data_IF_715223253195
#
_entry.id   IF_715223253195
#
_cell.length_a   1.000
_cell.length_b   1.000
_cell.length_c   1.000
_cell.angle_alpha   90.00
_cell.angle_beta   90.00
_cell.angle_gamma   90.00
#
_symmetry.space_group_name_H-M   'P 1'
#
loop_
_entity.id
_entity.type
_entity.pdbx_description
1 polymer ?
#
# COMPACT_ATOMS: atom_id res chain seq x y z
N UNK A 1 -14.22 57.61 -6.21
CA UNK A 1 -13.09 58.88 -6.42
C UNK A 1 -11.37 58.63 -5.74
N UNK A 2 -10.93 59.11 -6.03
CA UNK A 2 -9.06 59.23 -5.71
C UNK A 2 -8.09 58.04 -5.55
N UNK A 3 -7.36 57.71 -6.93
CA UNK A 3 -6.47 57.13 -7.08
C UNK A 3 -5.11 58.28 -6.27
N UNK A 4 -4.00 57.61 -5.46
CA UNK A 4 -2.79 58.10 -5.82
C UNK A 4 -1.57 57.15 -6.38
N UNK A 5 -0.92 57.85 -7.08
CA UNK A 5 0.09 56.81 -7.27
C UNK A 5 1.40 57.47 -6.41
N UNK A 6 2.71 57.30 -6.79
CA UNK A 6 3.66 57.58 -6.64
C UNK A 6 5.23 57.23 -6.07
N UNK A 7 6.22 56.82 -6.32
CA UNK A 7 7.39 57.15 -7.28
C UNK A 7 8.66 56.65 -7.32
N UNK A 8 9.23 56.67 -8.26
CA UNK A 8 10.24 55.50 -8.47
C UNK A 8 11.59 56.61 -7.93
N UNK A 9 12.09 55.85 -7.02
CA UNK A 9 13.86 56.71 -7.08
C UNK A 9 14.76 55.70 -7.47
N UNK A 10 15.47 55.37 -8.21
CA UNK A 10 16.91 55.38 -9.15
C UNK A 10 18.45 55.59 -8.06
N UNK A 11 19.17 54.96 -7.73
CA UNK A 11 20.21 55.69 -7.43
C UNK A 11 21.55 54.89 -8.62
N UNK A 12 22.29 55.14 -8.89
CA UNK A 12 23.55 55.41 -9.87
C UNK A 12 24.33 55.40 -8.91
N UNK A 13 25.32 54.09 -9.11
CA UNK A 13 26.67 54.25 -8.26
C UNK A 13 27.68 53.38 -9.27
N UNK A 14 29.09 54.64 -8.77
CA UNK A 14 30.04 54.68 -10.15
C UNK A 14 30.95 53.62 -9.83
N UNK A 15 31.65 53.28 -11.30
CA UNK A 15 32.49 52.45 -11.38
C UNK A 15 34.30 53.17 -10.46
N UNK A 16 34.47 52.05 -9.75
CA UNK A 16 36.25 52.37 -9.58
C UNK A 16 37.12 50.91 -10.44
N UNK A 17 37.73 51.34 -11.07
CA UNK A 17 38.71 50.27 -11.62
C UNK A 17 39.77 50.17 -10.75
N UNK A 18 40.54 48.64 -10.47
CA UNK A 18 41.56 48.41 -9.96
C UNK A 18 42.30 47.11 -10.64
N UNK A 19 43.87 47.25 -11.55
CA UNK A 19 44.55 47.02 -12.16
C UNK A 19 44.74 45.65 -11.45
N UNK A 20 44.92 44.59 -12.01
CA UNK A 20 45.12 43.06 -12.41
C UNK A 20 46.45 43.17 -12.68
N UNK A 21 46.82 43.11 -11.54
CA UNK A 21 48.83 42.00 -12.02
C UNK A 21 48.51 40.84 -12.07
N UNK A 22 48.66 39.74 -12.94
CA UNK A 22 49.06 38.66 -13.15
C UNK A 22 50.31 37.80 -12.75
N UNK A 23 50.11 37.04 -11.38
CA UNK A 23 50.91 36.27 -10.83
C UNK A 23 51.12 34.89 -12.03
N UNK A 24 52.60 34.52 -11.94
CA UNK A 24 52.98 33.64 -12.98
C UNK A 24 52.63 32.52 -13.00
N UNK A 25 52.02 30.85 -13.62
CA UNK A 25 52.14 29.90 -13.69
C UNK A 25 53.33 28.64 -12.92
N UNK A 26 52.75 28.23 -12.43
CA UNK A 26 53.65 26.78 -11.68
C UNK A 26 53.15 26.01 -12.63
N UNK A 27 54.24 25.14 -13.32
CA UNK A 27 53.59 24.00 -13.58
C UNK A 27 53.54 22.21 -12.45
N UNK A 28 52.40 21.87 -12.81
CA UNK A 28 51.87 20.60 -12.37
C UNK A 28 51.99 20.05 -11.14
N UNK A 29 50.66 20.10 -10.52
CA UNK A 29 50.64 18.65 -9.74
C UNK A 29 49.14 17.68 -9.88
N UNK A 30 49.40 16.98 -10.63
CA UNK A 30 47.69 16.50 -11.24
C UNK A 30 47.02 16.00 -9.08
N UNK A 31 46.16 15.99 -9.38
CA UNK A 31 45.17 15.47 -8.50
C UNK A 31 45.44 14.15 -8.41
N UNK A 32 45.63 13.26 -7.33
CA UNK A 32 45.35 11.93 -7.11
C UNK A 32 43.71 11.62 -7.38
N UNK A 33 43.89 10.21 -8.14
CA UNK A 33 42.60 9.86 -8.92
C UNK A 33 42.10 9.13 -7.32
N UNK A 34 40.44 9.64 -7.43
CA UNK A 34 39.65 9.16 -6.42
C UNK A 34 39.89 7.70 -6.42
N UNK A 35 39.90 6.94 -5.10
CA UNK A 35 39.42 4.98 -4.96
C UNK A 35 37.84 5.00 -6.01
N UNK A 36 38.40 4.05 -6.64
CA UNK A 36 36.83 3.03 -7.47
C UNK A 36 35.88 3.12 -6.59
N UNK A 37 34.51 3.90 -6.84
CA UNK A 37 33.82 3.41 -5.85
C UNK A 37 33.39 2.28 -5.21
N UNK A 38 33.14 1.68 -4.54
CA UNK A 38 32.70 0.53 -4.08
C UNK A 38 31.66 0.06 -4.71
N UNK A 39 31.61 -0.90 -5.17
CA UNK A 39 30.52 -1.52 -5.81
C UNK A 39 29.25 -1.94 -4.73
N UNK A 40 28.30 -0.86 -4.49
CA UNK A 40 27.04 -1.26 -3.57
C UNK A 40 26.61 -2.45 -3.70
N UNK A 41 26.98 -3.44 -2.84
CA UNK A 41 26.35 -4.57 -2.30
C UNK A 41 25.07 -5.25 -3.68
N UNK A 42 24.67 -5.93 -4.43
CA UNK A 42 23.97 -6.29 -5.36
C UNK A 42 22.84 -6.41 -4.25
N UNK A 43 21.64 -5.54 -4.31
CA UNK A 43 20.84 -6.05 -3.71
C UNK A 43 20.24 -7.18 -3.39
N UNK A 44 19.68 -8.48 -2.72
CA UNK A 44 19.63 -9.39 -3.07
C UNK A 44 18.31 -9.46 -3.62
N UNK A 45 17.96 -10.60 -4.68
CA UNK A 45 16.40 -10.61 -5.05
C UNK A 45 15.27 -10.54 -4.15
N UNK A 46 14.84 -9.48 -4.26
CA UNK A 46 13.52 -9.14 -3.03
C UNK A 46 12.66 -10.54 -3.31
N UNK A 47 11.83 -10.50 -2.42
CA UNK A 47 11.03 -11.29 -2.35
C UNK A 47 9.81 -12.08 -3.86
N UNK A 48 9.81 -12.95 -3.77
CA UNK A 48 8.48 -12.55 -4.99
C UNK A 48 7.05 -13.06 -4.39
N UNK A 49 6.09 -12.13 -4.93
CA UNK A 49 4.72 -12.47 -4.45
C UNK A 49 4.36 -13.54 -4.59
N UNK A 50 3.57 -13.94 -3.53
CA UNK A 50 3.02 -15.25 -3.58
C UNK A 50 1.58 -15.06 -5.13
N UNK A 51 1.54 -16.45 -5.74
CA UNK A 51 0.58 -16.02 -6.48
C UNK A 51 -0.72 -16.69 -6.29
N UNK A 52 -1.76 -16.47 -6.64
CA UNK A 52 -3.15 -17.28 -6.66
C UNK A 52 -2.91 -18.73 -5.70
N UNK A 53 -3.53 -19.12 -5.20
CA UNK A 53 -4.16 -20.44 -4.61
C UNK A 53 -5.34 -20.71 -4.82
N UNK A 54 -6.01 -21.82 -4.68
CA UNK A 54 -7.05 -22.37 -4.56
C UNK A 54 -7.56 -23.18 -3.05
N UNK A 55 -8.18 -22.91 -1.86
CA UNK A 55 -8.22 -23.73 -0.87
C UNK A 55 -9.44 -24.57 -0.90
N UNK A 56 -9.15 -26.11 -1.14
CA UNK A 56 -10.09 -26.96 -1.66
C UNK A 56 -11.01 -26.68 0.13
N UNK A 57 -12.57 -26.54 -0.23
CA UNK A 57 -13.66 -26.53 0.81
C UNK A 57 -14.08 -25.44 0.85
N UNK A 58 -13.65 -24.55 0.66
CA UNK A 58 -13.45 -22.74 1.11
C UNK A 58 -14.59 -22.25 -0.22
N UNK A 59 -15.92 -21.54 -0.09
CA UNK A 59 -16.44 -21.07 -1.48
C UNK A 59 -15.37 -19.72 -2.18
N UNK A 60 -15.64 -20.03 -3.00
CA UNK A 60 -15.53 -18.84 -3.92
C UNK A 60 -15.26 -17.19 -3.39
N UNK A 61 -16.11 -16.85 -2.55
CA UNK A 61 -15.98 -15.56 -1.71
C UNK A 61 -15.63 -16.13 -0.68
N UNK A 62 -14.48 -15.64 0.18
CA UNK A 62 -14.46 -15.60 1.28
C UNK A 62 -14.19 -14.23 2.17
N UNK A 63 -14.91 -14.39 3.42
CA UNK A 63 -15.20 -12.94 4.35
C UNK A 63 -14.41 -13.83 5.71
N UNK A 64 -14.29 -14.73 6.14
CA UNK A 64 -13.17 -14.76 7.63
C UNK A 64 -12.95 -16.37 7.11
N UNK A 65 -11.88 -17.03 7.56
CA UNK A 65 -10.98 -17.86 8.01
C UNK A 65 -11.74 -18.67 9.43
N UNK A 66 -10.85 -20.12 9.21
CA UNK A 66 -11.14 -20.77 10.33
C UNK A 66 -11.26 -20.25 11.57
N UNK A 67 -12.24 -20.68 12.11
CA UNK A 67 -12.26 -20.02 13.62
C UNK A 67 -11.42 -20.95 14.75
N UNK A 68 -11.13 -21.92 15.05
CA UNK A 68 -10.46 -22.61 15.59
C UNK A 68 -8.75 -22.20 16.03
N UNK A 69 -8.49 -20.89 15.10
CA UNK A 69 -7.08 -20.77 15.32
C UNK A 69 -6.88 -19.66 16.00
N UNK A 70 -6.29 -18.91 16.51
CA UNK A 70 -6.03 -17.71 17.06
C UNK A 70 -5.65 -16.79 16.65
N UNK A 71 -5.67 -16.66 15.40
CA UNK A 71 -5.34 -15.35 14.27
C UNK A 71 -6.81 -14.83 13.37
N UNK A 72 -6.50 -13.30 13.33
CA UNK A 72 -6.73 -12.61 12.25
C UNK A 72 -6.32 -12.39 10.81
N UNK A 73 -7.44 -11.96 10.38
CA UNK A 73 -6.24 -11.03 8.83
C UNK A 73 -6.82 -9.70 9.07
N UNK A 74 -5.76 -8.54 8.92
CA UNK A 74 -5.74 -7.21 9.33
C UNK A 74 -5.63 -7.39 7.45
N UNK A 75 -6.35 -6.73 6.64
CA UNK A 75 -6.41 -6.68 5.27
C UNK A 75 -6.46 -5.07 5.06
N UNK A 76 -5.67 -4.26 4.02
CA UNK A 76 -5.95 -3.32 3.83
C UNK A 76 -6.03 -2.56 2.69
N UNK A 77 -6.78 -1.80 1.82
CA UNK A 77 -7.46 -1.17 0.66
C UNK A 77 -5.78 -0.44 0.62
N UNK A 78 -5.24 -0.95 -0.56
CA UNK A 78 -4.27 -0.07 -1.14
C UNK A 78 -4.36 1.47 -1.72
N UNK A 79 -4.50 2.48 -1.65
CA UNK A 79 -4.87 3.63 -1.89
C UNK A 79 -4.53 4.83 -0.86
N UNK A 80 -4.45 5.94 -1.36
CA UNK A 80 -4.12 7.40 -0.77
C UNK A 80 -2.74 7.31 -0.46
N UNK A 81 -2.19 8.52 0.84
CA UNK A 81 -1.05 9.25 0.42
C UNK A 81 -0.33 7.93 0.96
N UNK A 82 1.27 7.90 -0.13
CA UNK A 82 2.10 6.71 0.30
C UNK A 82 2.43 6.93 1.93
N UNK A 83 2.80 8.28 2.12
CA UNK A 83 3.54 8.31 3.82
C UNK A 83 2.46 7.62 4.65
N UNK A 84 1.42 7.39 4.78
CA UNK A 84 0.27 7.37 5.68
C UNK A 84 0.08 5.49 5.50
N UNK A 85 0.48 5.17 4.63
CA UNK A 85 0.85 3.52 4.07
C UNK A 85 1.92 2.98 4.42
N UNK A 86 3.15 3.66 4.70
CA UNK A 86 4.47 3.46 4.97
C UNK A 86 4.45 3.08 6.40
N UNK A 87 3.41 4.54 7.48
CA UNK A 87 3.63 4.90 8.69
C UNK A 87 2.99 3.19 9.02
N UNK A 88 1.18 2.81 8.13
CA UNK A 88 0.77 1.26 9.12
C UNK A 88 1.13 0.31 8.96
N UNK A 89 2.13 0.22 7.34
CA UNK A 89 3.19 -1.31 7.82
C UNK A 89 4.29 -0.80 8.62
N UNK A 90 5.15 -0.10 8.88
CA UNK A 90 6.03 0.66 9.90
C UNK A 90 5.54 -0.16 11.46
N UNK A 91 4.62 0.53 11.83
CA UNK A 91 3.57 -0.51 12.85
C UNK A 91 3.57 -1.63 13.17
N UNK A 92 2.47 -2.36 11.86
CA UNK A 92 2.14 -3.68 11.70
C UNK A 92 3.75 -4.78 12.26
N UNK A 93 5.26 -4.09 11.72
CA UNK A 93 6.51 -4.64 11.44
C UNK A 93 6.72 -4.57 12.62
N UNK A 94 6.38 -3.70 13.31
CA UNK A 94 7.11 -3.18 14.88
C UNK A 94 6.49 -4.23 16.05
N UNK A 95 4.88 -4.44 16.00
CA UNK A 95 4.25 -5.39 16.64
C UNK A 95 4.54 -6.76 15.99
N UNK A 96 5.38 -6.97 15.33
CA UNK A 96 5.56 -8.56 14.56
C UNK A 96 4.35 -9.03 13.75
N UNK A 97 3.17 -8.11 13.31
CA UNK A 97 2.33 -8.42 12.72
C UNK A 97 2.80 -8.34 11.28
N UNK A 98 1.91 -9.21 10.64
CA UNK A 98 1.98 -9.27 8.70
C UNK A 98 0.37 -9.08 8.23
N UNK A 99 0.27 -8.09 7.26
CA UNK A 99 -1.16 -7.60 6.70
C UNK A 99 -1.11 -8.65 5.70
N UNK A 100 -2.21 -8.52 4.80
CA UNK A 100 -2.50 -8.39 3.48
C UNK A 100 -3.44 -6.83 2.84
N UNK A 101 -2.47 -6.42 1.49
CA UNK A 101 -2.37 -4.86 1.11
C UNK A 101 -3.36 -5.89 -0.46
N UNK A 102 -4.70 -5.22 -0.46
CA UNK A 102 -5.27 -5.39 -2.09
C UNK A 102 -5.35 -3.88 -2.69
N UNK A 103 -4.32 -3.90 -3.43
CA UNK A 103 -3.94 -2.26 -4.01
C UNK A 103 -4.50 -1.97 -5.19
N UNK A 104 -4.77 -0.88 -5.40
CA UNK A 104 -5.69 -0.23 -6.87
C UNK A 104 -4.16 -0.25 -7.77
N UNK A 105 -4.82 -0.87 -9.26
CA UNK A 105 -4.33 -0.49 -10.12
C UNK A 105 -3.33 0.98 -10.81
N UNK A 106 -3.72 1.76 -10.36
CA UNK A 106 -3.17 2.87 -10.86
C UNK A 106 -2.68 3.67 -9.61
N UNK A 107 -3.16 3.27 -7.85
CA UNK A 107 -2.28 3.81 -7.02
C UNK A 107 -0.67 2.80 -7.59
N UNK A 108 -0.57 2.01 -7.58
CA UNK A 108 0.63 1.17 -8.08
C UNK A 108 1.42 1.61 -8.88
N UNK A 109 0.61 2.24 -9.91
CA UNK A 109 1.46 2.67 -11.23
C UNK A 109 1.86 4.02 -10.95
N UNK A 110 1.25 5.52 -9.48
CA UNK A 110 1.75 6.42 -9.23
C UNK A 110 2.84 6.07 -8.19
N UNK A 111 3.05 4.96 -7.68
CA UNK A 111 4.04 4.54 -6.23
C UNK A 111 4.04 3.26 -6.65
N UNK A 112 4.96 2.61 -7.25
CA UNK A 112 5.79 1.19 -7.79
C UNK A 112 6.86 0.65 -6.40
N UNK A 113 7.13 1.83 -6.20
CA UNK A 113 7.97 1.49 -4.80
C UNK A 113 7.65 0.76 -3.73
N UNK A 114 6.28 0.93 -3.46
CA UNK A 114 5.38 0.50 -2.71
C UNK A 114 4.97 -0.92 -2.67
N UNK A 115 5.20 -1.58 -3.92
CA UNK A 115 4.89 -2.71 -4.28
C UNK A 115 6.15 -3.71 -3.49
N UNK A 116 7.12 -3.33 -3.62
CA UNK A 116 8.56 -3.43 -2.97
C UNK A 116 7.93 -3.17 -1.48
N UNK A 117 7.70 -2.60 -1.07
CA UNK A 117 8.15 -1.89 0.29
C UNK A 117 6.92 -3.28 1.23
N UNK A 118 5.79 -3.40 0.21
CA UNK A 118 4.90 -4.18 1.31
C UNK A 118 5.59 -5.56 0.91
N UNK A 119 6.13 -6.20 -0.04
CA UNK A 119 6.38 -7.70 0.17
C UNK A 119 7.67 -7.77 0.80
N UNK A 120 8.78 -6.40 0.93
CA UNK A 120 9.84 -7.08 1.61
C UNK A 120 9.44 -6.77 3.23
N UNK A 121 8.36 -6.16 3.63
CA UNK A 121 8.11 -6.08 5.36
C UNK A 121 7.75 -7.72 5.31
N UNK A 122 7.27 -8.82 4.39
CA UNK A 122 6.19 -9.75 4.81
C UNK A 122 5.09 -9.87 4.59
N UNK A 123 4.46 -8.67 3.76
CA UNK A 123 3.01 -8.67 3.48
C UNK A 123 3.11 -9.57 2.55
N UNK A 124 1.81 -9.64 2.56
CA UNK A 124 1.09 -9.81 0.73
C UNK A 124 0.40 -8.80 0.13
N UNK A 125 0.68 -8.56 -0.94
CA UNK A 125 -0.14 -7.73 -2.17
C UNK A 125 -0.95 -8.45 -3.05
N UNK A 126 -2.14 -7.65 -3.19
CA UNK A 126 -3.04 -8.72 -3.93
C UNK A 126 -3.87 -6.99 -4.69
N UNK A 127 -4.65 -7.87 -5.74
CA UNK A 127 -5.35 -6.91 -6.61
C UNK A 127 -7.03 -6.29 -5.66
N UNK A 128 -6.99 -5.11 -6.14
CA UNK A 128 -7.97 -4.34 -5.66
C UNK A 128 -8.94 -3.34 -6.72
N UNK A 129 -8.94 -4.02 -8.00
CA UNK A 129 -9.17 -3.11 -9.20
C UNK A 129 -8.04 -2.10 -9.75
N UNK A 130 -8.38 -1.88 -10.97
CA UNK A 130 -7.60 -0.82 -11.39
C UNK A 130 -8.24 0.47 -11.51
N UNK A 131 -9.24 1.06 -11.21
CA UNK A 131 -9.54 2.36 -10.81
C UNK A 131 -10.60 2.71 -9.38
N UNK A 132 -10.48 1.45 -8.93
CA UNK A 132 -11.73 1.93 -7.99
C UNK A 132 -12.66 1.72 -8.23
N UNK A 133 -13.66 1.41 -9.28
CA UNK A 133 -14.93 2.51 -9.68
C UNK A 133 -15.94 1.14 -8.79
N UNK A 134 -17.17 1.55 -9.23
CA UNK A 134 -18.20 0.43 -8.64
C UNK A 134 -18.35 -0.79 -9.38
N UNK A 135 -17.31 -1.79 -9.71
CA UNK A 135 -17.25 -2.95 -9.98
C UNK A 135 -18.64 -4.03 -10.25
N UNK A 136 -19.70 -4.04 -8.97
CA UNK A 136 -20.65 -4.58 -9.31
C UNK A 136 -21.71 -4.13 -10.47
N UNK A 137 -21.81 -2.52 -10.28
CA UNK A 137 -22.73 -1.77 -11.78
C UNK A 137 -21.72 -1.91 -12.74
N UNK A 138 -20.98 -2.36 -12.96
CA UNK A 138 -19.69 -2.06 -14.41
C UNK A 138 -20.42 -3.60 -15.48
N UNK A 139 -19.94 -3.16 -16.80
CA UNK A 139 -20.49 -3.80 -17.74
C UNK A 139 -19.85 -4.62 -17.87
N UNK A 140 -19.64 -6.43 -18.36
CA UNK A 140 -18.88 -7.17 -18.00
C UNK A 140 -17.00 -7.26 -18.82
N UNK A 141 -17.18 -6.55 -20.09
CA UNK A 141 -16.01 -6.32 -20.42
C UNK A 141 -15.06 -5.58 -19.80
N UNK A 142 -15.51 -4.18 -19.13
CA UNK A 142 -15.29 -3.32 -17.89
C UNK A 142 -15.10 -3.67 -16.55
N UNK A 143 -15.92 -4.36 -15.95
CA UNK A 143 -15.51 -5.07 -14.89
C UNK A 143 -14.11 -5.59 -15.20
N UNK A 144 -14.09 -6.92 -16.20
CA UNK A 144 -13.18 -7.75 -16.49
C UNK A 144 -11.98 -7.22 -16.77
N UNK A 145 -11.62 -5.77 -17.74
CA UNK A 145 -10.59 -4.96 -17.39
C UNK A 145 -9.99 -4.28 -16.11
N UNK A 146 -11.22 -3.93 -15.36
CA UNK A 146 -10.30 -3.81 -13.71
C UNK A 146 -9.76 -4.27 -13.09
N UNK A 147 -10.16 -5.83 -13.36
CA UNK A 147 -9.53 -6.95 -12.73
C UNK A 147 -8.55 -7.32 -13.19
N UNK A 148 -7.99 -7.51 -14.06
CA UNK A 148 -6.79 -7.82 -15.82
C UNK A 148 -5.94 -6.55 -15.43
N UNK A 149 -6.66 -5.31 -15.35
CA UNK A 149 -5.54 -4.35 -15.56
C UNK A 149 -4.69 -4.05 -14.67
N UNK A 150 -5.03 -4.15 -13.34
CA UNK A 150 -4.48 -4.50 -11.99
C UNK A 150 -3.64 -5.66 -11.74
N UNK A 151 -3.89 -6.98 -11.62
CA UNK A 151 -3.65 -8.11 -12.31
C UNK A 151 -2.08 -8.32 -12.99
N UNK A 152 -1.90 -7.38 -14.64
CA UNK A 152 -1.02 -7.31 -15.28
C UNK A 152 -0.07 -6.34 -14.98
N UNK A 153 -0.36 -4.71 -13.77
CA UNK A 153 0.40 -3.65 -12.92
C UNK A 153 1.10 -4.89 -11.98
N UNK A 154 0.27 -5.73 -11.37
CA UNK A 154 1.13 -6.75 -10.28
C UNK A 154 2.01 -7.61 -10.81
N UNK A 155 2.02 -8.43 -11.93
CA UNK A 155 2.68 -9.07 -12.58
C UNK A 155 3.74 -8.30 -12.67
N UNK A 156 3.40 -7.00 -13.51
CA UNK A 156 5.18 -6.18 -14.00
C UNK A 156 6.14 -5.78 -12.46
N UNK A 157 5.28 -5.48 -11.34
CA UNK A 157 5.87 -4.95 -10.28
C UNK A 157 7.08 -6.45 -9.22
N UNK A 158 6.15 -7.43 -9.82
CA UNK A 158 6.43 -8.34 -8.45
C UNK A 158 6.76 -10.01 -9.06
N UNK A 159 6.60 -9.95 -10.25
CA UNK A 159 6.29 -11.16 -11.11
C UNK A 159 5.34 -12.42 -10.87
N UNK A 160 4.28 -12.18 -9.90
CA UNK A 160 2.91 -12.56 -9.64
C UNK A 160 1.78 -11.27 -9.95
N UNK A 161 0.72 -11.36 -9.85
CA UNK A 161 -0.79 -11.21 -10.03
C UNK A 161 -1.29 -11.32 -8.60
N UNK A 162 -0.70 -11.76 -7.74
CA UNK A 162 -0.90 -11.71 -6.00
C UNK A 162 -1.66 -12.83 -6.00
N UNK A 163 -1.74 -12.94 -4.69
CA UNK A 163 -2.75 -14.03 -3.71
C UNK A 163 -4.00 -14.20 -3.93
N UNK A 164 -4.62 -12.65 -3.73
CA UNK A 164 -6.26 -11.93 -3.61
C UNK A 164 -6.78 -11.28 -4.45
N UNK A 165 -7.74 -11.20 -4.97
CA UNK A 165 -8.40 -10.58 -5.41
C UNK A 165 -9.68 -9.85 -4.53
N UNK A 166 -10.10 -8.74 -4.49
CA UNK A 166 -11.02 -8.11 -3.69
C UNK A 166 -11.31 -7.03 -4.97
N UNK A 167 -13.28 -7.36 -4.44
CA UNK A 167 -13.70 -6.41 -5.88
C UNK A 167 -13.89 -4.83 -5.02
N UNK A 168 -14.27 -3.81 -5.61
CA UNK A 168 -14.41 -2.11 -5.21
C UNK A 168 -15.70 -1.82 -4.69
N UNK A 169 -15.95 -0.85 -4.17
CA UNK A 169 -16.92 -0.84 -3.61
C UNK A 169 -18.06 -1.62 -3.00
N UNK A 170 -17.96 -2.09 -1.92
CA UNK A 170 -18.74 -2.99 -1.66
C UNK A 170 -18.32 -4.42 -0.57
N UNK A 171 -18.88 -4.55 0.32
CA UNK A 171 -18.99 -6.07 0.99
C UNK A 171 -18.64 -7.59 -0.19
N UNK A 172 -19.65 -7.59 -0.50
CA UNK A 172 -19.72 -8.50 -1.35
C UNK A 172 -19.55 -8.33 -2.76
N UNK A 173 -18.87 -9.68 -3.60
CA UNK A 173 -19.22 -9.39 -5.20
C UNK A 173 -20.14 -9.75 -5.47
N UNK A 174 -20.76 -9.66 -6.98
CA UNK A 174 -21.92 -9.87 -7.35
C UNK A 174 -21.86 -11.20 -8.26
N UNK A 175 -22.17 -12.38 -8.69
CA UNK A 175 -21.79 -13.70 -9.02
C UNK A 175 -21.05 -12.75 -10.20
N UNK A 176 -21.48 -11.87 -11.23
CA UNK A 176 -20.65 -11.73 -12.48
C UNK A 176 -18.98 -12.13 -11.93
N UNK A 177 -18.70 -11.01 -10.94
CA UNK A 177 -17.74 -10.24 -10.93
C UNK A 177 -16.50 -11.19 -10.16
N UNK A 178 -17.17 -12.46 -9.16
CA UNK A 178 -16.72 -13.14 -9.22
C UNK A 178 -16.40 -14.55 -9.71
N UNK A 179 -16.87 -15.02 -10.84
CA UNK A 179 -16.87 -15.46 -12.46
C UNK A 179 -15.77 -14.87 -13.10
N UNK A 180 -16.03 -13.49 -13.03
CA UNK A 180 -14.76 -12.72 -14.06
C UNK A 180 -13.27 -12.88 -13.20
N UNK A 181 -13.29 -12.63 -12.05
CA UNK A 181 -11.99 -12.91 -11.10
C UNK A 181 -11.61 -14.35 -11.32
N UNK A 182 -12.48 -15.44 -11.17
CA UNK A 182 -12.19 -16.88 -11.76
C UNK A 182 -11.45 -16.81 -12.80
N UNK A 183 -12.18 -16.43 -14.02
CA UNK A 183 -11.70 -16.17 -14.96
C UNK A 183 -9.58 -15.45 -15.53
N UNK A 184 -9.98 -14.46 -14.25
CA UNK A 184 -8.52 -13.55 -14.40
C UNK A 184 -7.42 -14.48 -13.63
N UNK A 185 -8.01 -15.91 -13.33
CA UNK A 185 -7.00 -16.55 -12.44
C UNK A 185 -6.92 -16.07 -10.90
N UNK A 186 -8.01 -15.60 -10.31
CA UNK A 186 -8.08 -15.74 -8.94
C UNK A 186 -9.28 -17.02 -8.36
N UNK A 187 -9.06 -17.59 -8.02
CA UNK A 187 -9.76 -19.04 -7.47
C UNK A 187 -11.20 -18.79 -6.32
N UNK A 188 -10.69 -17.59 -5.29
CA UNK A 188 -11.14 -16.99 -4.60
C UNK A 188 -11.27 -15.48 -4.44
N UNK A 189 -12.23 -14.31 -3.90
CA UNK A 189 -12.61 -13.51 -3.86
C UNK A 189 -12.75 -13.11 -2.22
N UNK A 190 -11.69 -12.47 -2.15
CA UNK A 190 -11.62 -11.52 -0.37
C UNK A 190 -12.68 -10.60 -0.52
N UNK A 191 -13.41 -11.15 0.79
CA UNK A 191 -14.17 -10.08 1.61
C UNK A 191 -13.94 -10.02 2.70
N UNK A 192 -14.44 -9.43 4.03
CA UNK A 192 -14.32 -9.38 5.20
C UNK A 192 -15.51 -9.74 6.21
N UNK A 193 -15.02 -9.82 7.26
CA UNK A 193 -16.57 -10.19 8.17
C UNK A 193 -16.27 -9.33 9.32
N UNK A 194 -15.38 -8.09 9.68
CA UNK A 194 -15.24 -7.07 9.98
C UNK A 194 -14.82 -5.63 9.65
N UNK A 195 -15.64 -4.68 9.39
CA UNK A 195 -15.71 -3.29 8.56
C UNK A 195 -14.98 -1.92 9.99
N UNK A 196 -13.74 -1.66 9.56
CA UNK A 196 -12.91 -0.82 10.62
C UNK A 196 -14.15 0.52 10.52
N UNK A 197 -14.67 0.48 9.35
CA UNK A 197 -15.27 2.13 9.13
C UNK A 197 -14.41 3.18 8.96
N UNK A 198 -13.32 3.15 8.58
CA UNK A 198 -12.28 3.93 9.01
C UNK A 198 -11.88 4.55 7.74
N UNK A 199 -12.45 4.66 6.72
CA UNK A 199 -12.83 5.15 5.31
C UNK A 199 -13.94 6.70 5.98
N UNK A 200 -14.39 6.60 6.80
CA UNK A 200 -15.49 7.87 7.47
C UNK A 200 -15.05 8.74 8.02
N UNK A 201 -13.36 8.94 8.23
CA UNK A 201 -12.77 9.49 9.64
C UNK A 201 -13.29 9.39 10.43
N UNK A 202 -13.88 8.65 11.50
CA UNK A 202 -14.59 8.61 12.72
C UNK A 202 -13.66 8.54 13.57
N UNK A 203 -12.30 9.26 13.91
CA UNK A 203 -11.76 9.04 14.99
C UNK A 203 -10.71 7.67 15.12
N UNK A 204 -9.26 7.24 15.37
CA UNK A 204 -8.85 6.59 15.92
C UNK A 204 -9.86 5.49 16.93
N UNK A 205 -10.48 6.37 18.18
CA UNK A 205 -10.78 5.37 19.19
C UNK A 205 -12.23 4.43 18.85
N UNK A 206 -12.98 4.95 17.74
CA UNK A 206 -14.24 4.24 16.77
C UNK A 206 -13.76 3.37 15.90
N UNK A 207 -12.26 3.68 15.25
CA UNK A 207 -12.08 2.49 14.35
C UNK A 207 -11.87 1.13 15.08
N UNK A 208 -10.54 1.44 16.72
CA UNK A 208 -10.41 0.93 17.73
C UNK A 208 -11.68 -0.16 17.69
N UNK A 209 -12.65 0.76 18.24
CA UNK A 209 -14.22 -0.23 18.85
C UNK A 209 -14.78 -1.04 17.60
N UNK A 210 -14.92 -0.47 16.83
CA UNK A 210 -15.69 -0.81 15.55
C UNK A 210 -14.66 -2.37 14.96
N UNK A 211 -13.17 -2.11 15.34
CA UNK A 211 -12.89 -3.49 14.71
C UNK A 211 -12.50 -4.57 16.18
N UNK A 212 -12.32 -4.17 16.93
CA UNK A 212 -12.46 -4.93 18.63
C UNK A 212 -13.44 -5.58 19.29
N UNK A 213 -14.48 -4.79 18.84
CA UNK A 213 -15.98 -5.40 19.11
C UNK A 213 -16.68 -6.92 18.65
N UNK A 214 -16.61 -7.18 17.04
CA UNK A 214 -17.18 -8.01 16.68
C UNK A 214 -15.78 -9.34 16.26
N UNK A 215 -14.21 -8.48 16.29
CA UNK A 215 -13.52 -9.23 16.18
C UNK A 215 -13.33 -10.64 17.09
N UNK A 216 -12.79 -11.68 15.92
CA UNK A 216 -12.61 -13.11 17.07
C UNK A 216 -11.56 -13.66 15.83
N UNK A 217 -11.39 -14.67 16.10
CA UNK A 217 -10.72 -15.86 15.62
C UNK A 217 -11.22 -16.30 14.35
N UNK A 218 -9.78 -15.95 13.07
CA UNK A 218 -10.47 -15.83 11.87
C UNK A 218 -10.93 -15.06 10.81
N UNK A 219 -11.10 -13.71 12.02
CA UNK A 219 -11.96 -12.77 11.39
C UNK A 219 -11.25 -12.07 9.96
N UNK A 220 -11.85 -11.42 9.23
CA UNK A 220 -10.60 -10.29 8.26
C UNK A 220 -11.39 -9.07 8.26
N UNK A 221 -10.72 -8.44 8.61
CA UNK A 221 -10.82 -7.03 8.99
C UNK A 221 -10.16 -6.18 7.69
N UNK A 222 -11.08 -5.39 7.21
CA UNK A 222 -11.15 -4.35 6.15
C UNK A 222 -10.83 -2.99 6.82
N UNK A 223 -10.04 -2.00 6.19
CA UNK A 223 -8.97 -1.11 6.58
C UNK A 223 -8.86 -0.45 5.17
N UNK A 224 -7.67 0.45 5.71
CA UNK A 224 -7.77 1.45 4.56
C UNK A 224 -6.21 2.46 4.75
N UNK A 225 -5.15 2.38 3.81
CA UNK A 225 -4.08 3.00 3.73
C UNK A 225 -4.64 4.88 3.77
N UNK A 226 -5.18 5.18 3.21
CA UNK A 226 -5.35 6.59 3.07
C UNK A 226 -5.97 7.37 4.38
N UNK A 227 -6.00 7.06 5.70
CA UNK A 227 -6.94 7.95 6.53
C UNK A 227 -5.46 8.12 7.48
N UNK A 228 -5.34 8.84 8.14
CA UNK A 228 -5.03 9.21 9.69
C UNK A 228 -5.60 8.30 10.91
N UNK A 229 -6.90 8.14 10.97
CA UNK A 229 -7.49 7.53 11.71
C UNK A 229 -6.77 6.27 11.93
N UNK A 230 -6.23 5.76 10.72
CA UNK A 230 -5.97 4.38 10.63
C UNK A 230 -4.72 3.98 11.43
N UNK A 231 -4.13 5.25 11.16
CA UNK A 231 -2.21 5.19 11.72
C UNK A 231 -2.33 5.31 13.30
N UNK A 232 -3.21 5.96 13.66
CA UNK A 232 -3.54 6.12 15.50
C UNK A 232 -4.28 5.25 15.68
N UNK A 233 -4.98 4.39 15.14
CA UNK A 233 -5.47 3.09 15.91
C UNK A 233 -4.43 1.89 15.65
N UNK A 234 -3.65 2.14 14.97
CA UNK A 234 -2.80 0.70 14.48
C UNK A 234 -2.02 -0.08 16.13
N UNK A 235 -1.30 1.00 16.82
CA UNK A 235 -0.65 0.53 17.97
C UNK A 235 -1.54 -0.05 18.79
N UNK A 236 -2.69 0.79 19.74
CA UNK A 236 -3.52 0.12 20.00
C UNK A 236 -4.35 -1.14 19.69
N UNK A 237 -4.40 -0.85 18.61
CA UNK A 237 -5.71 -1.86 18.01
C UNK A 237 -4.28 -3.43 18.24
N UNK A 238 -3.47 -3.21 17.60
CA UNK A 238 -2.23 -4.72 17.50
C UNK A 238 -1.95 -4.84 19.10
N UNK A 239 -2.03 -3.92 19.79
CA UNK A 239 -2.12 -4.32 21.49
C UNK A 239 -3.45 -5.09 21.92
N UNK A 240 -4.17 -4.71 21.33
CA UNK A 240 -5.84 -5.50 21.92
C UNK A 240 -5.94 -6.87 20.94
N UNK A 241 -5.72 -6.78 20.21
CA UNK A 241 -5.84 -8.25 19.43
C UNK A 241 -4.77 -9.42 20.34
N UNK A 242 -3.22 -8.57 20.46
CA UNK A 242 -2.64 -9.32 21.32
C UNK A 242 -2.69 -9.65 23.03
N UNK A 243 -3.76 -8.88 23.56
CA UNK A 243 -4.36 -9.65 24.57
C UNK A 243 -5.35 -10.39 24.73
N UNK A 244 -5.62 -10.38 23.76
CA UNK A 244 -6.77 -11.19 23.26
C UNK A 244 -6.03 -12.85 22.70
N UNK A 245 -4.82 -12.95 22.45
CA UNK A 245 -3.93 -13.96 22.10
C UNK A 245 -4.51 -14.14 20.53
N UNK A 246 -4.81 -13.31 19.99
CA UNK A 246 -5.11 -13.10 18.10
C UNK A 246 -3.63 -12.46 17.79
N UNK A 247 -3.41 -13.32 16.75
CA UNK A 247 -1.73 -13.31 15.97
C UNK A 247 -2.85 -12.38 14.77
N UNK A 248 -1.99 -10.95 14.40
CA UNK A 248 -1.78 -10.50 13.14
C UNK A 248 -1.35 -11.33 12.02
N UNK A 249 -1.87 -12.04 11.05
CA UNK A 249 -1.15 -12.91 9.77
C UNK A 249 -1.67 -12.29 9.08
N UNK A 250 -0.90 -12.46 7.61
CA UNK A 250 -1.61 -12.60 6.40
C UNK A 250 -2.77 -13.53 6.14
N UNK A 251 -3.82 -13.13 4.90
CA UNK A 251 -4.83 -14.13 4.60
C UNK A 251 -4.32 -15.01 4.21
N UNK A 252 -3.37 -15.42 3.64
CA UNK A 252 -2.95 -16.96 2.75
C UNK A 252 -2.30 -17.73 4.35
N UNK A 253 -1.75 -16.88 5.20
CA UNK A 253 -1.40 -18.24 6.44
C UNK A 253 -2.44 -18.29 7.44
N UNK A 254 -3.98 -17.07 7.34
CA UNK A 254 -4.65 -17.45 8.17
C UNK A 254 -5.72 -18.44 7.68
N UNK A 255 -5.67 -19.14 6.34
CA UNK A 255 -6.10 -19.99 5.70
C UNK A 255 -5.77 -21.43 5.65
N UNK A 256 -4.13 -20.93 5.45
CA UNK A 256 -3.18 -22.41 5.49
C UNK A 256 -3.29 -23.22 6.53
N UNK A 257 -3.94 -24.66 6.30
CA UNK A 257 -3.86 -25.13 7.68
C UNK A 257 -2.88 -25.29 8.89
#
# INVERSE_FOLDING_TARGET
MRASAAAVAGALAAACGTTRTTPAAHPGSSPPAAPPAAARPGRAPGRAAAGPRRFPGLPVQIDHGPRDRPAVALTFHGNGDPATARAVLAEAERAGARVTVLAIGTWLDAHPELARRILDGGHELGNHTWHHGDINAMPEAEAYAEITGCAERLKRLTGSIGPWFRHSQGQYAAPLVQRLAQRAGYPHVLSYDVDSLDFTSPGAAAVIRNVIGPVRSGSVVSLHFGYADTVDAMPPLLEELARRKLRAVTTTELLTP
#
